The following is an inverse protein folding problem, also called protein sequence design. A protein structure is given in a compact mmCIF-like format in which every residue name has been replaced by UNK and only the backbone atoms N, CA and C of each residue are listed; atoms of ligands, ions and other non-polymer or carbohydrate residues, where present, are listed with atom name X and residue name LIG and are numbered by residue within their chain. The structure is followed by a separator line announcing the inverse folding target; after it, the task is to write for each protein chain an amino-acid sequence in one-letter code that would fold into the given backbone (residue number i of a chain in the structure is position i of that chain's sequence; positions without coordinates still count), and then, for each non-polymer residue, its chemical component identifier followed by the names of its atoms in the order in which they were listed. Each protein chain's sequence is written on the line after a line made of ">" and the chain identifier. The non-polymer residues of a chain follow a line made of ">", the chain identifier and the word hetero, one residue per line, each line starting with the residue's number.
data_IF_322290828728
#
_entry.id   IF_322290828728
#
_cell.length_a   1.000
_cell.length_b   1.000
_cell.length_c   1.000
_cell.angle_alpha   90.00
_cell.angle_beta   90.00
_cell.angle_gamma   90.00
#
_symmetry.space_group_name_H-M   'P 1'
#
loop_
_entity.id
_entity.type
_entity.pdbx_description
1 polymer ?
#
# COMPACT_ATOMS: atom_id res chain seq x y z
N UNK A 1 -11.04 2.31 -8.39
CA UNK A 1 -9.92 2.02 -8.06
C UNK A 1 -9.20 3.41 -8.85
N UNK A 2 -9.30 4.17 -10.11
CA UNK A 2 -8.35 4.56 -10.65
C UNK A 2 -7.49 5.64 -9.75
N UNK A 3 -8.43 6.44 -9.23
CA UNK A 3 -8.01 7.19 -8.30
C UNK A 3 -6.89 7.14 -7.03
N UNK A 4 -6.70 6.10 -6.38
CA UNK A 4 -6.37 5.20 -5.56
C UNK A 4 -5.19 4.96 -6.51
N UNK A 5 -5.24 3.88 -7.43
CA UNK A 5 -3.92 3.69 -8.52
C UNK A 5 -3.34 5.14 -8.76
N UNK A 6 -3.60 6.34 -8.91
CA UNK A 6 -2.96 7.36 -9.21
C UNK A 6 -1.95 7.68 -7.88
N UNK A 7 -2.56 7.70 -7.12
CA UNK A 7 -1.78 8.44 -5.28
C UNK A 7 -0.87 7.10 -5.02
N UNK A 8 -0.83 6.02 -5.96
CA UNK A 8 0.21 5.02 -5.37
C UNK A 8 1.16 4.95 -6.22
N UNK A 9 1.10 6.25 -6.90
CA UNK A 9 1.75 6.15 -8.15
C UNK A 9 2.96 7.92 -8.30
N UNK A 10 2.58 8.42 -7.22
CA UNK A 10 3.66 9.71 -6.97
C UNK A 10 5.04 9.18 -7.76
N UNK A 11 5.65 10.33 -8.13
CA UNK A 11 7.14 10.33 -8.54
C UNK A 11 8.02 10.07 -7.22
N UNK A 12 7.90 11.33 -6.36
CA UNK A 12 8.17 11.43 -5.10
C UNK A 12 8.48 10.29 -4.24
N UNK A 13 7.85 9.38 -4.29
CA UNK A 13 7.60 7.89 -3.53
C UNK A 13 8.81 7.53 -3.77
N UNK A 14 9.31 6.54 -2.69
CA UNK A 14 10.46 5.19 -3.01
C UNK A 14 10.04 4.59 -3.44
N UNK A 15 8.82 4.00 -4.05
CA UNK A 15 8.43 2.96 -4.56
C UNK A 15 8.64 3.09 -6.10
N UNK A 16 8.70 4.34 -6.58
CA UNK A 16 9.00 4.80 -8.10
C UNK A 16 10.47 4.42 -8.26
N UNK A 17 11.33 4.01 -7.62
CA UNK A 17 12.56 4.30 -8.22
C UNK A 17 13.14 2.50 -7.68
N UNK A 18 12.27 2.05 -6.19
CA UNK A 18 12.66 0.80 -5.57
C UNK A 18 11.37 -0.05 -4.83
N UNK A 19 10.60 -0.57 -5.72
CA UNK A 19 9.48 -1.55 -5.61
C UNK A 19 9.50 -2.26 -4.10
N UNK A 20 8.25 -2.16 -3.84
CA UNK A 20 8.08 -2.41 -2.33
C UNK A 20 6.84 -2.42 -1.84
N UNK A 21 6.56 -2.38 -0.34
CA UNK A 21 5.32 -2.49 0.10
C UNK A 21 4.31 -1.11 0.04
N UNK A 22 3.61 -1.19 0.30
CA UNK A 22 2.57 0.20 0.20
C UNK A 22 1.55 -0.03 1.10
N UNK A 23 0.39 0.74 1.66
CA UNK A 23 -0.22 0.61 2.27
C UNK A 23 -1.98 1.51 1.78
N UNK A 24 -3.12 0.86 1.69
CA UNK A 24 -3.93 1.18 0.85
C UNK A 24 -4.75 1.61 2.22
N UNK A 25 -5.36 2.87 2.83
CA UNK A 25 -6.56 2.92 3.89
C UNK A 25 -7.79 3.59 3.29
N UNK A 26 -8.26 2.35 3.26
CA UNK A 26 -9.68 3.04 3.06
C UNK A 26 -10.75 3.18 4.15
N UNK A 27 -11.36 4.20 3.81
CA UNK A 27 -12.76 4.18 4.42
C UNK A 27 -13.66 3.53 4.42
N UNK A 28 -14.34 3.26 5.75
CA UNK A 28 -15.69 2.75 5.74
C UNK A 28 -16.34 2.57 4.49
N UNK A 29 -16.84 3.60 4.10
CA UNK A 29 -17.44 4.08 2.95
C UNK A 29 -17.06 3.38 1.40
N UNK A 30 -15.61 3.55 1.37
CA UNK A 30 -14.90 3.23 0.08
C UNK A 30 -15.22 1.87 0.37
N UNK A 31 -15.22 1.21 1.12
CA UNK A 31 -14.59 -0.23 1.51
C UNK A 31 -15.90 -1.15 1.25
N UNK A 32 -17.28 -0.41 2.03
CA UNK A 32 -18.56 -0.95 1.42
C UNK A 32 -18.79 -1.05 0.13
N UNK A 33 -18.95 0.36 -0.03
CA UNK A 33 -18.83 0.46 -1.85
C UNK A 33 -17.75 -0.81 -3.12
N UNK A 34 -16.59 -1.00 -2.89
CA UNK A 34 -16.16 -2.07 -3.17
C UNK A 34 -16.66 -3.43 -2.75
N UNK A 35 -16.94 -3.32 -1.82
CA UNK A 35 -17.17 -4.78 -1.92
C UNK A 35 -18.97 -5.40 -2.02
N UNK A 36 -19.69 -4.01 -2.20
CA UNK A 36 -21.28 -4.04 -2.88
C UNK A 36 -20.84 -4.68 -4.38
N UNK A 37 -19.74 -4.18 -5.07
CA UNK A 37 -19.25 -4.15 -6.61
C UNK A 37 -18.73 -5.55 -7.05
N UNK A 38 -18.81 -6.06 -5.82
CA UNK A 38 -18.03 -7.41 -5.84
C UNK A 38 -16.18 -7.33 -5.89
N UNK A 39 -15.59 -6.60 -5.27
CA UNK A 39 -14.45 -6.39 -4.79
C UNK A 39 -13.89 -7.14 -3.68
N UNK A 40 -13.23 -8.35 -3.39
CA UNK A 40 -12.32 -8.83 -2.25
C UNK A 40 -11.22 -7.78 -2.24
N UNK A 41 -10.22 -8.44 -0.98
CA UNK A 41 -8.94 -7.85 -0.44
C UNK A 41 -8.00 -8.14 -2.00
N UNK A 42 -7.88 -9.21 -1.89
CA UNK A 42 -7.21 -10.03 -3.19
C UNK A 42 -7.49 -9.52 -4.22
N UNK A 43 -8.61 -9.49 -5.10
CA UNK A 43 -8.90 -8.74 -6.35
C UNK A 43 -8.55 -7.60 -6.23
N UNK A 44 -8.43 -6.26 -4.97
CA UNK A 44 -8.02 -5.50 -4.94
C UNK A 44 -6.48 -4.89 -5.23
N UNK A 45 -6.20 -5.87 -4.27
CA UNK A 45 -4.46 -5.97 -4.66
C UNK A 45 -3.88 -6.56 -6.34
N UNK A 46 -4.27 -7.20 -6.59
CA UNK A 46 -4.18 -7.69 -7.90
C UNK A 46 -4.28 -6.74 -9.01
N UNK A 47 -5.60 -5.91 -8.69
CA UNK A 47 -5.76 -4.73 -9.55
C UNK A 47 -4.81 -3.76 -9.75
N UNK A 48 -4.36 -3.23 -8.50
CA UNK A 48 -3.48 -2.01 -8.14
C UNK A 48 -2.00 -2.69 -8.08
N UNK A 49 -1.70 -4.02 -8.27
CA UNK A 49 -0.41 -4.14 -8.62
C UNK A 49 -0.06 -4.35 -9.96
N UNK A 50 -1.38 -4.52 -10.81
CA UNK A 50 -0.75 -4.39 -12.32
C UNK A 50 -1.48 -3.43 -13.21
N UNK A 51 -1.96 -2.40 -12.10
CA UNK A 51 -2.17 -0.78 -12.82
C UNK A 51 -1.34 0.28 -12.43
N UNK A 52 -0.75 -0.15 -11.10
CA UNK A 52 0.13 0.88 -10.76
C UNK A 52 1.34 0.89 -10.72
N UNK A 53 1.74 1.44 -12.16
CA UNK A 53 3.25 1.47 -12.80
C UNK A 53 3.35 3.13 -13.56
N UNK A 54 4.50 2.92 -13.47
CA UNK A 54 4.99 3.86 -14.06
C UNK A 54 5.89 3.66 -15.50
N UNK A 55 5.57 4.60 -16.41
CA UNK A 55 6.66 4.62 -17.62
C UNK A 55 7.93 4.90 -17.34
N UNK A 56 8.58 3.79 -17.89
CA UNK A 56 10.50 3.48 -17.32
C UNK A 56 10.75 5.24 -17.51
N UNK A 57 10.39 5.74 -18.98
CA UNK A 57 11.36 7.20 -18.85
C UNK A 57 11.21 7.71 -18.06
N UNK A 58 10.20 7.77 -17.56
CA UNK A 58 9.89 8.94 -16.11
C UNK A 58 10.51 8.73 -15.01
N UNK A 59 11.35 6.92 -14.60
CA UNK A 59 12.00 7.22 -13.72
C UNK A 59 13.58 6.46 -13.78
N UNK A 60 13.64 6.25 -14.80
CA UNK A 60 15.05 5.37 -15.16
C UNK A 60 16.25 6.66 -14.81
N UNK A 61 17.35 6.56 -14.92
CA UNK A 61 18.38 7.12 -14.59
C UNK A 61 17.96 8.67 -13.38
N UNK A 62 17.21 8.53 -12.13
CA UNK A 62 16.71 9.38 -11.50
C UNK A 62 16.16 8.43 -10.06
N UNK A 63 16.73 9.18 -9.04
CA UNK A 63 16.58 8.57 -7.46
C UNK A 63 18.22 8.21 -7.45
N UNK A 64 18.13 7.98 -5.86
CA UNK A 64 19.73 7.91 -5.26
C UNK A 64 20.31 6.29 -5.96
N UNK A 65 19.70 5.47 -6.02
CA UNK A 65 20.09 3.89 -7.00
C UNK A 65 18.62 2.87 -7.06
N UNK A 66 18.50 2.71 -8.18
CA UNK A 66 17.23 1.90 -8.19
C UNK A 66 17.73 0.67 -7.86
N UNK A 67 17.26 0.52 -6.51
CA UNK A 67 17.09 -1.50 -6.15
C UNK A 67 15.51 -2.06 -6.26
N UNK A 68 15.73 -3.04 -7.39
CA UNK A 68 15.26 -3.84 -8.29
C UNK A 68 15.28 -5.34 -7.98
N UNK A 69 14.24 -6.16 -8.08
CA UNK A 69 14.27 -7.34 -8.68
C UNK A 69 15.12 -7.88 -10.14
N UNK A 70 15.90 -8.68 -9.96
CA UNK A 70 16.94 -8.95 -11.50
C UNK A 70 15.60 -8.85 -12.61
N UNK A 71 14.52 -9.97 -12.10
CA UNK A 71 14.01 -10.04 -13.24
C UNK A 71 13.08 -8.53 -13.86
N UNK A 72 13.14 -7.44 -13.32
CA UNK A 72 12.49 -6.20 -13.61
C UNK A 72 13.80 -5.80 -14.88
N UNK A 73 15.15 -6.42 -14.87
CA UNK A 73 16.30 -5.42 -15.53
C UNK A 73 15.07 -4.39 -16.73
N UNK A 74 14.40 -5.59 -17.66
CA UNK A 74 14.00 -5.08 -19.05
C UNK A 74 12.01 -4.81 -18.80
N UNK A 75 11.93 -4.99 -17.79
CA UNK A 75 10.31 -4.76 -17.25
C UNK A 75 9.80 -3.37 -17.99
N UNK A 76 8.73 -2.94 -18.43
CA UNK A 76 7.67 -2.12 -18.61
C UNK A 76 6.39 -2.22 -19.05
N UNK A 77 5.34 -1.23 -18.55
CA UNK A 77 6.03 -0.20 -17.51
C UNK A 77 6.77 -0.53 -16.19
N UNK A 78 7.17 -0.12 -15.29
CA UNK A 78 8.12 -0.06 -13.92
C UNK A 78 6.94 -0.23 -12.76
N UNK A 79 6.61 -1.37 -12.33
CA UNK A 79 5.78 -1.33 -11.21
C UNK A 79 5.93 -0.86 -10.12
N UNK A 80 5.18 0.07 -9.09
CA UNK A 80 5.38 0.84 -7.67
C UNK A 80 5.75 -0.64 -6.51
N UNK A 81 4.93 -1.89 -7.19
CA UNK A 81 5.37 -2.94 -5.85
C UNK A 81 6.13 -4.59 -6.78
N UNK A 82 6.24 -5.11 -6.10
CA UNK A 82 7.13 -6.55 -6.25
C UNK A 82 6.31 -7.59 -7.05
N UNK A 83 4.97 -7.96 -6.05
CA UNK A 83 3.85 -8.91 -6.23
C UNK A 83 2.84 -7.88 -5.58
N UNK A 84 1.42 -8.50 -5.52
CA UNK A 84 0.21 -8.16 -4.83
C UNK A 84 0.29 -8.00 -3.84
N UNK A 85 1.01 -8.93 -3.05
CA UNK A 85 1.29 -9.37 -1.73
C UNK A 85 1.67 -7.91 -0.74
N UNK A 86 2.41 -7.00 -1.54
CA UNK A 86 3.36 -5.53 -0.86
C UNK A 86 2.03 -4.74 -0.82
N UNK A 87 0.95 -4.68 -1.37
CA UNK A 87 -0.06 -4.08 -1.44
C UNK A 87 -1.20 -4.48 0.20
N UNK A 88 -0.70 -3.78 1.13
CA UNK A 88 -1.61 -3.88 2.80
C UNK A 88 -3.02 -3.33 2.69
N UNK A 89 -3.67 -3.57 3.07
CA UNK A 89 -5.06 -3.11 2.66
C UNK A 89 -5.55 -3.37 4.13
N UNK A 90 -6.12 -1.70 4.90
CA UNK A 90 -6.80 -1.64 6.04
C UNK A 90 -7.75 -0.51 5.81
N UNK A 91 -9.09 -0.74 6.53
CA UNK A 91 -10.16 0.25 6.64
C UNK A 91 -9.92 1.11 8.09
N UNK A 92 -10.08 2.13 8.28
CA UNK A 92 -9.54 3.15 8.90
C UNK A 92 -10.31 4.60 8.71
N UNK A 93 -10.73 5.15 9.86
CA UNK A 93 -11.16 6.39 9.98
C UNK A 93 -12.61 6.53 9.85
N UNK A 94 -13.44 7.35 9.53
CA UNK A 94 -15.21 7.33 9.65
C UNK A 94 -15.97 8.00 8.11
N UNK A 95 -16.40 8.32 8.17
CA UNK A 95 -17.53 8.55 6.99
C UNK A 95 -17.13 9.38 6.06
N UNK A 96 -16.81 9.17 4.76
CA UNK A 96 -15.80 10.26 4.08
C UNK A 96 -15.80 9.73 3.05
N UNK A 97 -15.19 10.62 1.59
CA UNK A 97 -15.20 9.65 0.33
C UNK A 97 -13.53 9.73 -0.05
N UNK A 98 -12.73 10.31 1.15
CA UNK A 98 -11.76 10.09 0.63
C UNK A 98 -10.87 8.91 1.72
N UNK A 99 -9.71 8.17 0.71
CA UNK A 99 -8.95 6.88 0.95
C UNK A 99 -7.70 7.63 1.24
N UNK A 100 -6.36 6.85 2.10
CA UNK A 100 -5.07 7.37 1.95
C UNK A 100 -4.39 6.16 1.53
N UNK A 101 -3.53 6.94 1.07
CA UNK A 101 -2.27 5.73 0.32
C UNK A 101 -0.54 6.24 1.29
N UNK A 102 -0.08 5.36 1.76
CA UNK A 102 1.11 5.73 2.64
C UNK A 102 1.71 4.65 2.19
N UNK A 103 3.23 5.74 1.52
CA UNK A 103 3.90 5.21 0.87
C UNK A 103 4.96 4.99 1.87
N UNK A 104 5.97 3.79 1.50
CA UNK A 104 7.62 4.06 2.76
C UNK A 104 7.80 5.02 2.64
N UNK A 105 9.17 4.21 3.31
CA UNK A 105 10.21 5.30 3.99
C UNK A 105 11.82 4.74 2.77
N UNK A 106 12.57 5.27 3.11
CA UNK A 106 13.61 5.32 2.83
C UNK A 106 14.25 4.01 2.48
N UNK A 107 15.60 3.69 1.19
CA UNK A 107 15.92 2.60 1.21
C UNK A 107 15.14 1.40 1.01
N UNK A 108 15.42 0.43 1.62
CA UNK A 108 14.49 -0.92 1.62
C UNK A 108 13.37 -1.36 2.58
N UNK A 109 12.06 -0.99 2.56
CA UNK A 109 11.79 -1.48 3.81
C UNK A 109 10.56 -2.04 3.48
N UNK A 110 10.27 -3.27 4.43
CA UNK A 110 9.35 -4.43 4.67
C UNK A 110 8.05 -3.74 5.51
N UNK A 111 7.01 -4.19 4.82
CA UNK A 111 5.60 -4.84 5.66
C UNK A 111 5.81 -5.55 6.88
N UNK A 112 5.64 -5.48 8.27
CA UNK A 112 5.85 -6.12 9.26
C UNK A 112 4.06 -5.80 10.02
N UNK A 113 3.29 -6.92 10.28
CA UNK A 113 1.83 -6.79 10.66
C UNK A 113 2.24 -7.16 12.52
N UNK A 114 1.77 -6.52 13.23
CA UNK A 114 1.93 -7.16 14.76
C UNK A 114 0.83 -6.62 15.68
N UNK A 115 0.59 -7.80 16.32
CA UNK A 115 -1.02 -6.90 17.12
C UNK A 115 -0.40 -5.95 17.85
N UNK A 116 -0.61 -5.36 18.68
CA UNK A 116 -0.69 -4.25 19.57
C UNK A 116 -1.48 -5.28 20.78
N UNK A 117 -0.03 -5.17 21.95
CA UNK A 117 -0.25 -6.21 23.08
C UNK A 117 0.07 -4.78 24.39
N UNK A 118 -1.22 -5.30 25.55
CA UNK A 118 -1.24 -5.06 26.88
C UNK A 118 -0.14 -4.94 27.47
N UNK A 119 0.25 -4.13 28.70
CA UNK A 119 1.40 -4.62 29.23
C UNK A 119 1.87 -5.89 29.99
N UNK A 120 0.56 -6.26 30.05
CA UNK A 120 0.47 -8.15 30.61
C UNK A 120 0.95 -8.78 29.03
N UNK A 121 1.12 -8.70 28.51
CA UNK A 121 1.30 -9.37 26.93
C UNK A 121 0.16 -9.52 26.28
N UNK A 122 -0.80 -9.99 26.62
CA UNK A 122 -2.55 -9.68 26.10
C UNK A 122 -2.96 -9.18 24.77
N UNK A 123 -3.07 -9.42 23.56
CA UNK A 123 -3.86 -8.87 22.87
C UNK A 123 -4.91 -7.81 22.94
N UNK A 124 -4.44 -6.42 22.56
CA UNK A 124 -5.59 -5.93 22.74
C UNK A 124 -6.97 -6.12 21.38
N UNK A 125 -7.84 -5.66 21.73
CA UNK A 125 -9.03 -5.80 20.99
C UNK A 125 -9.81 -5.05 20.61
N UNK A 126 -9.44 -4.17 21.61
CA UNK A 126 -10.49 -2.19 21.58
C UNK A 126 -9.23 -1.27 21.73
N UNK A 127 -9.65 -0.18 21.96
CA UNK A 127 -9.28 0.89 22.40
C UNK A 127 -9.69 0.89 23.78
N UNK A 128 -10.46 0.45 24.37
CA UNK A 128 -11.05 0.33 25.73
C UNK A 128 -10.48 -0.25 26.28
N UNK A 129 -9.85 -1.35 25.87
CA UNK A 129 -8.74 -2.40 26.31
C UNK A 129 -7.63 -1.39 26.80
N UNK A 130 -6.68 -0.16 26.33
CA UNK A 130 -5.81 0.67 26.82
C UNK A 130 -6.43 1.42 27.92
N UNK A 131 -7.84 2.21 28.27
CA UNK A 131 -8.59 3.03 29.21
C UNK A 131 -7.44 2.52 30.14
N UNK A 132 -6.90 3.19 31.15
CA UNK A 132 -6.64 3.16 32.32
C UNK A 132 -7.92 3.61 33.62
N UNK A 133 -8.10 2.56 34.23
CA UNK A 133 -9.29 3.18 34.96
C UNK A 133 -8.56 3.91 36.47
#
# INVERSE_FOLDING_TARGET
>A
LDTIIDSCTTLGSNNAYIPGPLIVVLTPDHAQLLHRDGWNKDKIREHIHAQANHPVPMVRNRGLVPVRPESFANRHPMPVTREPKDIEIVVAGGRGGHSAVILPWALHSESIVEPVVLPDGRVAKSIEDFKVK
#
